data_IF_080604021589
#
_entry.id   IF_080604021589
#
_cell.length_a   1.000
_cell.length_b   1.000
_cell.length_c   1.000
_cell.angle_alpha   90.00
_cell.angle_beta   90.00
_cell.angle_gamma   90.00
#
_symmetry.space_group_name_H-M   'P 1'
#
loop_
_entity.id
_entity.type
_entity.pdbx_description
1 polymer ?
#
# COMPACT_ATOMS: atom_id res chain seq x y z
N UNK A 1 12.51 -8.06 12.70
CA UNK A 1 12.83 -7.23 11.34
C UNK A 1 11.19 -6.89 11.38
N UNK A 2 11.65 -5.38 10.83
CA UNK A 2 10.93 -4.35 10.47
C UNK A 2 10.14 -4.42 8.96
N UNK A 3 8.91 -4.37 8.44
CA UNK A 3 8.78 -3.76 7.24
C UNK A 3 7.40 -3.01 7.19
N UNK A 4 7.72 -1.97 6.41
CA UNK A 4 6.98 -1.24 6.47
C UNK A 4 6.38 -1.11 5.02
N UNK A 5 5.03 -0.55 4.82
CA UNK A 5 4.55 -0.33 3.73
C UNK A 5 4.84 0.91 2.85
N UNK A 6 4.97 1.57 2.10
CA UNK A 6 5.86 2.27 1.31
C UNK A 6 4.73 3.56 0.57
N UNK A 7 4.09 2.63 -0.10
CA UNK A 7 3.05 3.01 -1.42
C UNK A 7 2.06 2.81 -1.63
N UNK A 8 1.68 1.72 -0.97
CA UNK A 8 0.37 0.48 -1.13
C UNK A 8 -0.26 1.29 0.05
N UNK A 9 -1.61 0.56 0.24
CA UNK A 9 -2.21 0.71 1.49
C UNK A 9 -2.67 -0.60 1.87
N UNK A 10 -2.77 -1.08 3.20
CA UNK A 10 -3.07 -2.44 3.45
C UNK A 10 -4.43 -3.32 2.92
N UNK A 11 -5.04 -2.30 2.33
CA UNK A 11 -6.33 -2.94 1.28
C UNK A 11 -5.46 -3.56 0.09
N UNK A 12 -4.17 -3.18 -0.19
CA UNK A 12 -4.11 -3.04 -1.66
C UNK A 12 -3.02 -5.14 -1.54
N UNK A 13 -2.35 -5.04 -0.11
CA UNK A 13 -1.58 -6.56 0.11
C UNK A 13 -2.30 -7.38 0.99
N UNK A 14 -2.87 -6.79 1.99
CA UNK A 14 -3.73 -7.44 3.25
C UNK A 14 -4.71 -8.19 3.11
N UNK A 15 -5.51 -8.35 2.27
CA UNK A 15 -6.76 -9.11 1.75
C UNK A 15 -7.19 -10.35 2.67
N UNK A 16 -5.89 -11.24 2.81
CA UNK A 16 -6.25 -12.47 3.17
C UNK A 16 -5.95 -12.12 4.48
N UNK A 17 -6.13 -11.09 5.35
CA UNK A 17 -6.11 -11.02 6.53
C UNK A 17 -7.73 -10.78 7.35
N UNK A 18 -8.24 -10.52 6.31
CA UNK A 18 -9.90 -10.19 6.85
C UNK A 18 -10.52 -10.78 7.70
N UNK A 19 -10.49 -12.57 7.27
CA UNK A 19 -10.51 -13.43 8.47
C UNK A 19 -10.04 -13.92 9.51
N UNK A 20 -8.93 -12.90 9.90
CA UNK A 20 -8.08 -12.23 11.34
C UNK A 20 -8.45 -11.33 12.18
N UNK A 21 -9.39 -10.56 11.32
CA UNK A 21 -9.96 -9.27 12.11
C UNK A 21 -9.36 -7.72 11.18
N UNK A 22 -8.31 -8.29 10.79
CA UNK A 22 -7.67 -6.64 9.53
C UNK A 22 -8.95 -6.53 8.95
N UNK A 23 -8.90 -4.70 9.74
CA UNK A 23 -9.75 -3.91 8.58
C UNK A 23 -8.87 -3.24 7.44
N UNK A 24 -9.00 -4.32 6.51
CA UNK A 24 -9.18 -4.40 4.99
C UNK A 24 -10.16 -3.90 4.13
N UNK A 25 -10.04 -3.54 2.97
CA UNK A 25 -10.84 -3.25 1.63
C UNK A 25 -11.89 -4.94 1.43
N UNK A 26 -12.95 -5.29 1.67
CA UNK A 26 -13.73 -6.73 1.27
C UNK A 26 -13.78 -6.87 0.13
N UNK A 27 -14.03 -6.26 -1.21
CA UNK A 27 -14.50 -6.47 -2.13
C UNK A 27 -13.60 -5.61 -3.22
N UNK A 28 -12.18 -5.32 -3.46
CA UNK A 28 -11.35 -4.76 -4.19
C UNK A 28 -11.29 -5.81 -5.61
N UNK A 29 -11.13 -5.87 -6.81
CA UNK A 29 -10.49 -6.76 -7.98
C UNK A 29 -9.43 -7.37 -7.29
N UNK A 30 -9.33 -8.22 -7.49
CA UNK A 30 -7.23 -9.04 -7.78
C UNK A 30 -7.05 -8.16 -9.19
N UNK A 31 -5.95 -7.73 -8.93
CA UNK A 31 -4.84 -7.25 -9.83
C UNK A 31 -4.17 -8.66 -10.36
N UNK A 32 -3.49 -8.69 -11.38
CA UNK A 32 -2.61 -9.57 -11.84
C UNK A 32 -1.53 -9.31 -11.33
N UNK A 33 -0.34 -9.82 -10.90
CA UNK A 33 1.06 -9.85 -10.23
C UNK A 33 2.33 -10.71 -11.46
N UNK A 34 3.24 -9.45 -11.99
CA UNK A 34 2.68 -8.30 -12.49
C UNK A 34 1.87 -7.67 -13.00
N UNK A 35 1.27 -5.94 -12.19
CA UNK A 35 0.55 -5.63 -12.94
C UNK A 35 0.81 -5.51 -14.85
N UNK A 36 -0.31 -4.97 -15.35
CA UNK A 36 -0.34 -4.93 -16.56
C UNK A 36 0.33 -4.05 -17.51
N UNK A 37 0.30 -2.68 -16.75
CA UNK A 37 1.10 -1.46 -17.01
C UNK A 37 1.32 -1.10 -15.85
N UNK A 38 2.40 -0.01 -15.94
CA UNK A 38 2.61 0.77 -14.77
C UNK A 38 2.03 1.95 -14.41
N UNK A 39 1.64 2.22 -13.40
CA UNK A 39 0.71 3.12 -12.92
C UNK A 39 1.46 4.84 -12.92
N UNK A 40 0.90 5.79 -13.30
CA UNK A 40 1.46 6.73 -12.82
C UNK A 40 1.69 7.47 -11.35
N UNK A 41 3.01 7.44 -10.94
CA UNK A 41 3.55 7.77 -9.62
C UNK A 41 4.56 8.91 -9.26
N UNK A 42 4.11 9.71 -10.55
CA UNK A 42 4.93 11.15 -10.08
C UNK A 42 4.68 12.23 -9.54
N UNK A 43 5.03 13.34 -8.87
CA UNK A 43 4.15 14.55 -8.51
C UNK A 43 3.22 14.94 -9.30
N UNK A 44 2.76 14.69 -10.65
CA UNK A 44 1.93 15.30 -11.44
C UNK A 44 0.58 14.17 -11.12
N UNK A 45 0.77 13.16 -11.40
CA UNK A 45 0.10 12.23 -10.75
C UNK A 45 -0.73 12.21 -9.45
N UNK A 46 -0.41 12.77 -8.38
CA UNK A 46 -0.28 12.56 -7.06
C UNK A 46 -1.12 14.37 -7.37
N UNK A 47 -0.95 15.43 -7.39
CA UNK A 47 -1.63 16.53 -8.22
C UNK A 47 -2.84 16.62 -8.70
N UNK A 48 -2.45 15.42 -9.46
CA UNK A 48 -3.92 15.14 -10.22
C UNK A 48 -4.86 14.77 -9.58
N UNK A 49 -4.67 13.24 -8.75
CA UNK A 49 -5.01 13.09 -7.65
C UNK A 49 -6.01 13.61 -6.80
N UNK A 50 -5.01 14.59 -6.00
CA UNK A 50 -5.84 15.31 -5.55
C UNK A 50 -6.55 16.43 -5.61
N UNK A 51 -6.58 16.59 -6.99
CA UNK A 51 -7.78 17.79 -7.56
C UNK A 51 -8.83 16.97 -8.22
N UNK A 52 -8.87 15.75 -8.16
CA UNK A 52 -9.47 15.43 -8.68
C UNK A 52 -9.99 14.31 -10.16
N UNK A 53 -9.01 14.92 -10.85
CA UNK A 53 -8.57 14.62 -12.21
C UNK A 53 -8.10 13.33 -12.57
N UNK A 54 -7.87 12.79 -11.52
CA UNK A 54 -7.27 11.46 -11.45
C UNK A 54 -8.17 10.63 -10.53
N UNK A 55 -7.96 9.13 -10.54
CA UNK A 55 -8.55 8.12 -9.16
C UNK A 55 -7.43 7.48 -8.53
N UNK A 56 -7.15 6.92 -8.00
CA UNK A 56 -6.42 5.54 -7.56
C UNK A 56 -7.15 4.46 -7.50
N UNK A 57 -6.34 3.52 -7.94
CA UNK A 57 -6.91 2.26 -9.05
C UNK A 57 -7.09 1.70 -7.60
N UNK A 58 -8.35 0.98 -7.11
CA UNK A 58 -8.84 0.17 -5.84
C UNK A 58 -8.92 -1.43 -6.42
N UNK A 59 -7.60 -2.23 -6.14
CA UNK A 59 -6.93 -3.50 -6.56
C UNK A 59 -6.32 -3.90 -5.27
N UNK A 60 -6.59 -5.57 -5.18
CA UNK A 60 -5.80 -6.55 -4.05
C UNK A 60 -4.94 -7.12 -5.01
N UNK A 61 -3.73 -7.89 -4.16
CA UNK A 61 -3.44 -8.84 -4.50
C UNK A 61 -3.42 -10.12 -3.64
N UNK A 62 -3.48 -11.28 -4.37
CA UNK A 62 -4.21 -12.27 -3.59
C UNK A 62 -2.72 -12.42 -2.91
N UNK A 63 -3.38 -12.04 -1.36
CA UNK A 63 -2.24 -12.30 -0.31
C UNK A 63 -1.32 -13.60 -0.03
N UNK A 64 -2.53 -14.46 -0.55
CA UNK A 64 -2.12 -16.22 0.11
C UNK A 64 -0.83 -16.78 -1.13
N UNK A 65 -1.53 -15.85 -2.71
CA UNK A 65 -0.74 -16.60 -3.14
C UNK A 65 0.63 -15.79 -3.74
N UNK A 66 0.21 -14.06 -3.76
CA UNK A 66 1.15 -13.36 -4.67
C UNK A 66 2.16 -13.11 -3.81
N UNK A 67 2.02 -12.84 -2.29
CA UNK A 67 2.75 -12.50 -0.84
C UNK A 67 2.82 -13.31 0.38
N UNK A 68 3.01 -14.30 0.23
CA UNK A 68 2.98 -15.16 1.36
C UNK A 68 3.47 -14.91 2.35
N UNK A 69 5.42 -14.19 2.46
CA UNK A 69 5.53 -14.10 3.19
C UNK A 69 4.98 -13.31 4.18
N UNK A 70 4.48 -12.50 3.66
CA UNK A 70 3.80 -10.85 4.47
C UNK A 70 3.14 -11.34 4.99
N UNK A 71 2.06 -12.57 4.59
CA UNK A 71 1.12 -13.26 5.38
C UNK A 71 1.82 -14.06 6.43
N UNK A 72 2.45 -14.36 5.90
CA UNK A 72 3.39 -14.90 7.73
C UNK A 72 3.67 -14.20 8.45
N UNK A 73 4.31 -13.33 8.08
CA UNK A 73 4.92 -12.38 9.11
C UNK A 73 3.69 -10.81 9.67
N UNK A 74 2.59 -10.97 8.96
CA UNK A 74 1.76 -10.52 9.67
C UNK A 74 0.64 -11.33 10.82
N UNK A 75 0.73 -12.61 10.47
CA UNK A 75 -0.12 -13.40 11.45
C UNK A 75 0.80 -14.08 12.34
N UNK A 76 1.95 -13.84 12.27
CA UNK A 76 2.80 -14.59 13.48
C UNK A 76 3.42 -12.98 14.28
N UNK A 77 3.18 -12.14 13.71
CA UNK A 77 3.71 -10.88 14.51
C UNK A 77 3.58 -9.82 14.39
N UNK A 78 3.89 -8.47 15.14
CA UNK A 78 2.71 -7.24 15.03
C UNK A 78 2.14 -6.68 13.90
N UNK A 79 1.01 -6.75 13.56
CA UNK A 79 0.52 -5.95 12.27
C UNK A 79 -0.54 -4.65 12.57
N UNK A 80 0.40 -3.56 11.75
CA UNK A 80 -0.12 -2.59 11.96
C UNK A 80 -1.45 -1.85 10.92
N UNK A 81 -2.86 -2.03 11.08
CA UNK A 81 -3.59 -2.24 10.25
C UNK A 81 -3.60 -0.37 9.58
N UNK A 82 -3.51 0.33 10.64
CA UNK A 82 -4.15 1.51 10.33
C UNK A 82 -2.34 2.66 10.24
N UNK A 83 -2.16 2.27 9.47
CA UNK A 83 -0.51 3.96 9.11
C UNK A 83 -0.89 5.24 8.32
N UNK A 84 -0.51 5.99 8.36
CA UNK A 84 -0.54 6.98 7.37
C UNK A 84 0.94 6.42 6.63
N UNK A 85 0.31 6.99 4.87
CA UNK A 85 1.37 6.61 3.85
C UNK A 85 1.35 7.82 2.95
N UNK A 86 1.73 8.04 2.11
CA UNK A 86 1.77 8.64 0.82
C UNK A 86 2.29 10.17 1.47
N UNK A 87 2.84 10.44 2.43
CA UNK A 87 3.60 11.96 2.41
C UNK A 87 4.36 12.16 1.05
N UNK A 88 4.35 13.40 1.01
CA UNK A 88 5.13 14.13 -0.11
C UNK A 88 4.75 13.45 -1.59
N UNK A 89 3.97 12.39 -2.30
CA UNK A 89 3.75 12.63 -3.37
C UNK A 89 3.87 11.27 -3.65
N UNK A 90 5.41 10.73 -3.81
CA UNK A 90 5.44 9.34 -4.56
C UNK A 90 6.57 8.94 -3.54
N UNK A 91 8.12 7.98 -3.66
CA UNK A 91 8.86 6.85 -2.80
C UNK A 91 9.42 8.29 -1.61
N UNK A 92 9.62 8.90 -2.45
CA UNK A 92 11.05 9.63 -2.09
C UNK A 92 11.23 9.88 -0.89
N UNK A 93 9.59 11.35 -0.75
CA UNK A 93 9.59 11.28 0.75
C UNK A 93 8.86 10.30 1.65
N UNK A 94 8.16 9.46 1.63
CA UNK A 94 7.63 8.02 2.31
C UNK A 94 9.24 7.65 2.85
N UNK A 95 9.95 7.00 2.10
CA UNK A 95 11.79 6.58 2.89
C UNK A 95 12.07 7.59 3.81
N UNK A 96 11.93 9.08 3.55
CA UNK A 96 12.69 9.90 3.93
C UNK A 96 11.81 10.34 5.49
N UNK A 97 10.70 9.84 5.48
CA UNK A 97 9.77 10.19 6.61
C UNK A 97 10.27 8.62 7.73
N UNK A 98 10.62 7.45 6.80
CA UNK A 98 10.66 6.35 7.38
C UNK A 98 11.99 6.49 8.08
N UNK A 99 13.01 7.14 7.26
CA UNK A 99 14.77 6.91 8.31
C UNK A 99 15.21 8.15 8.66
N UNK A 100 13.88 9.59 8.55
CA UNK A 100 14.30 10.65 8.98
C UNK A 100 13.34 11.29 9.91
N UNK A 101 11.91 10.62 10.31
CA UNK A 101 11.23 11.31 10.87
C UNK A 101 10.60 12.58 10.32
N UNK A 102 11.09 12.95 8.74
CA UNK A 102 10.38 13.71 8.36
C UNK A 102 10.31 13.89 6.74
N UNK A 103 9.21 14.54 6.13
CA UNK A 103 9.41 14.28 4.56
C UNK A 103 9.69 15.93 4.15
N UNK A 104 10.37 15.76 3.44
CA UNK A 104 10.60 17.13 2.74
C UNK A 104 8.84 17.94 2.34
N UNK A 105 9.04 19.08 2.45
CA UNK A 105 7.71 20.30 1.95
C UNK A 105 7.98 20.32 0.90
#
# INVERSE_FOLDING_TARGET
MVMVQENHTIDNYFRGLAPYGANVAPDWPIQANPPASDQPHDRHAYYNWLTGQHKATRTQFDTATDIPFYAYLALTGAFLENHCSGFGTNSTPNHLLIVGGQSPT
#
